data_IF_152452587527
#
_entry.id   IF_152452587527
#
_cell.length_a   1.000
_cell.length_b   1.000
_cell.length_c   1.000
_cell.angle_alpha   90.00
_cell.angle_beta   90.00
_cell.angle_gamma   90.00
#
_symmetry.space_group_name_H-M   'P 1'
#
loop_
_entity.id
_entity.type
_entity.pdbx_description
1 polymer ?
#
# COMPACT_ATOMS: atom_id res chain seq x y z
N UNK A 1 4.82 -0.23 5.14
CA UNK A 1 6.01 -1.40 5.41
C UNK A 1 5.63 -2.47 5.82
N UNK A 2 6.25 -3.36 5.19
CA UNK A 2 5.66 -4.88 5.29
C UNK A 2 6.94 -5.26 5.42
N UNK A 3 6.91 -5.61 6.59
CA UNK A 3 7.55 -6.36 7.83
C UNK A 3 7.84 -7.96 7.17
N UNK A 4 8.74 -8.40 7.55
CA UNK A 4 9.27 -10.13 7.84
C UNK A 4 8.29 -11.25 8.89
N UNK A 5 8.32 -9.89 10.01
CA UNK A 5 7.52 -10.75 11.47
C UNK A 5 6.36 -11.30 11.40
N UNK A 6 6.48 -12.51 12.27
CA UNK A 6 5.59 -12.90 12.92
C UNK A 6 4.19 -13.63 12.60
N UNK A 7 3.93 -13.05 11.53
CA UNK A 7 2.38 -12.95 11.00
C UNK A 7 1.90 -14.06 11.10
N UNK A 8 1.80 -14.66 12.41
CA UNK A 8 0.84 -15.81 12.75
C UNK A 8 -0.63 -15.35 12.79
N UNK A 9 -1.39 -16.60 11.65
CA UNK A 9 -2.57 -16.26 11.36
C UNK A 9 -2.90 -17.66 12.23
N UNK A 10 -4.59 -17.62 11.86
CA UNK A 10 -5.23 -18.25 12.29
C UNK A 10 -5.13 -19.26 10.73
N UNK A 11 -4.72 -20.78 11.27
CA UNK A 11 -4.76 -22.16 9.84
C UNK A 11 -5.03 -23.08 10.76
N UNK A 12 -5.65 -24.15 9.85
CA UNK A 12 -6.21 -25.55 10.13
C UNK A 12 -4.57 -26.41 9.83
N UNK A 13 -4.52 -27.14 11.21
CA UNK A 13 -3.66 -28.21 11.34
C UNK A 13 -4.23 -29.34 12.04
N UNK A 14 -3.68 -30.70 12.30
CA UNK A 14 -4.20 -32.05 12.99
C UNK A 14 -4.40 -31.72 14.12
N UNK A 15 -5.14 -31.88 14.77
CA UNK A 15 -5.14 -32.29 16.31
C UNK A 15 -3.77 -32.80 17.09
N UNK A 16 -3.38 -32.26 17.61
CA UNK A 16 -2.35 -32.01 18.61
C UNK A 16 -0.70 -32.06 17.75
N UNK A 17 -0.65 -32.10 16.31
CA UNK A 17 -0.08 -31.44 15.18
C UNK A 17 0.24 -29.69 14.87
N UNK A 18 0.54 -29.01 16.45
CA UNK A 18 0.80 -27.58 15.73
C UNK A 18 1.95 -27.51 14.81
N UNK A 19 1.73 -26.52 14.26
CA UNK A 19 2.85 -25.93 13.10
C UNK A 19 3.97 -25.06 14.13
N UNK A 20 4.81 -25.59 13.64
CA UNK A 20 6.12 -24.57 14.22
C UNK A 20 6.19 -23.28 13.08
N UNK A 21 6.82 -22.20 13.48
CA UNK A 21 7.28 -21.01 11.92
C UNK A 21 8.63 -20.99 12.50
N UNK A 22 9.46 -21.21 12.11
CA UNK A 22 10.78 -20.58 12.80
C UNK A 22 10.76 -18.90 12.21
N UNK A 23 11.93 -17.83 13.30
CA UNK A 23 11.52 -16.88 13.24
C UNK A 23 13.12 -16.13 13.44
N UNK A 24 13.45 -15.38 12.98
CA UNK A 24 15.03 -14.77 12.53
C UNK A 24 14.91 -13.84 13.89
N UNK A 25 14.20 -13.09 14.64
CA UNK A 25 14.58 -12.19 15.94
C UNK A 25 14.64 -10.70 15.59
N UNK A 26 15.14 -10.63 14.07
CA UNK A 26 15.87 -9.50 13.49
C UNK A 26 14.14 -8.58 13.24
N UNK A 27 14.48 -7.87 12.82
CA UNK A 27 13.09 -6.93 12.23
C UNK A 27 13.50 -6.69 10.72
N UNK A 28 13.22 -7.19 10.07
CA UNK A 28 13.40 -6.61 8.17
C UNK A 28 12.48 -6.81 7.48
N UNK A 29 12.53 -5.93 6.48
CA UNK A 29 11.42 -6.08 5.43
C UNK A 29 11.75 -4.57 4.62
N UNK A 30 10.25 -4.91 3.54
CA UNK A 30 10.16 -4.12 2.76
C UNK A 30 9.32 -2.37 3.36
N UNK A 31 9.77 -1.50 2.49
CA UNK A 31 9.03 -0.36 2.59
C UNK A 31 8.56 0.45 1.66
N UNK A 32 6.75 0.35 1.37
CA UNK A 32 6.35 0.00 0.39
C UNK A 32 5.60 2.13 0.00
N UNK A 33 5.79 2.42 -0.59
CA UNK A 33 4.55 3.41 -0.90
C UNK A 33 3.54 3.22 -1.86
N UNK A 34 2.22 3.41 -1.95
CA UNK A 34 1.48 2.56 -3.02
C UNK A 34 0.40 3.73 -3.55
N UNK A 35 0.17 3.63 -4.52
CA UNK A 35 -1.16 3.59 -5.29
C UNK A 35 -2.55 2.66 -5.43
N UNK A 36 -3.52 3.18 -5.47
CA UNK A 36 -4.52 2.28 -5.67
C UNK A 36 -5.80 3.12 -6.63
N UNK A 37 -5.58 3.08 -7.77
CA UNK A 37 -7.49 4.07 -8.25
C UNK A 37 -8.32 3.22 -8.01
N UNK A 38 -9.51 4.23 -7.31
CA UNK A 38 -10.41 3.63 -7.06
C UNK A 38 -11.27 2.98 -8.46
N UNK A 39 -11.63 3.68 -9.41
CA UNK A 39 -12.32 3.55 -10.55
C UNK A 39 -11.80 2.34 -11.43
N UNK A 40 -10.39 2.14 -11.57
CA UNK A 40 -9.92 1.12 -12.28
C UNK A 40 -9.58 -0.15 -11.44
N UNK A 41 -9.28 0.03 -10.27
CA UNK A 41 -8.39 -1.27 -9.28
C UNK A 41 -7.22 -0.83 -9.49
N UNK A 42 -6.30 -0.01 -10.87
CA UNK A 42 -5.20 -0.03 -10.45
C UNK A 42 -3.82 0.12 -9.37
N UNK A 43 -3.11 -0.87 -8.93
CA UNK A 43 -2.09 -0.51 -7.95
C UNK A 43 -0.98 -0.28 -8.24
N UNK A 44 -0.03 0.89 -8.62
CA UNK A 44 0.88 1.44 -8.50
C UNK A 44 1.73 1.83 -6.83
N UNK A 45 2.67 0.74 -7.06
CA UNK A 45 3.60 0.54 -5.91
C UNK A 45 5.26 0.95 -6.72
N UNK A 46 6.01 1.54 -5.34
CA UNK A 46 7.32 1.77 -5.28
C UNK A 46 7.66 1.55 -3.85
N UNK A 47 8.59 0.85 -4.01
CA UNK A 47 9.62 0.75 -2.91
C UNK A 47 10.64 1.24 -2.85
N UNK A 48 11.14 2.11 -1.39
CA UNK A 48 11.82 2.92 -0.87
C UNK A 48 12.63 2.89 0.48
N UNK A 49 13.80 2.98 0.54
CA UNK A 49 14.34 2.82 2.11
C UNK A 49 14.58 3.67 3.37
N UNK A 50 13.45 4.99 2.57
CA UNK A 50 12.98 5.78 3.47
C UNK A 50 11.56 6.19 3.10
N UNK A 51 11.13 6.89 4.13
CA UNK A 51 9.71 7.25 4.06
C UNK A 51 9.77 8.85 5.17
N UNK A 52 9.99 9.70 4.16
CA UNK A 52 10.09 10.96 4.65
C UNK A 52 9.52 11.83 3.41
N UNK A 53 9.42 12.89 3.30
CA UNK A 53 8.58 14.01 2.61
C UNK A 53 8.95 14.02 1.15
N UNK A 54 10.69 14.16 1.28
CA UNK A 54 11.27 13.86 0.46
C UNK A 54 11.10 13.14 -0.95
N UNK A 55 10.70 11.65 -0.37
CA UNK A 55 10.23 10.35 -1.00
C UNK A 55 8.94 10.47 -1.41
N UNK A 56 8.00 11.31 -0.45
CA UNK A 56 6.53 11.50 -0.83
C UNK A 56 6.05 12.46 -1.90
N UNK A 57 7.18 13.45 -1.83
CA UNK A 57 7.02 14.43 -3.22
C UNK A 57 7.54 13.54 -4.31
N UNK A 58 9.03 12.49 -4.39
CA UNK A 58 8.98 11.89 -5.57
C UNK A 58 8.21 11.09 -6.08
N UNK A 59 7.21 10.51 -4.74
CA UNK A 59 6.20 9.37 -5.56
C UNK A 59 5.20 10.67 -5.91
N UNK A 60 4.20 11.85 -5.80
CA UNK A 60 3.40 12.60 -6.38
C UNK A 60 3.69 12.59 -7.58
N UNK A 61 5.28 13.12 -7.73
CA UNK A 61 5.66 13.11 -9.21
C UNK A 61 5.40 12.06 -10.25
N UNK A 62 6.31 10.89 -9.68
CA UNK A 62 5.71 9.05 -10.68
C UNK A 62 3.88 8.96 -10.91
N UNK A 63 3.43 9.60 -9.80
CA UNK A 63 2.12 9.36 -9.85
C UNK A 63 1.18 10.47 -11.39
N UNK A 64 2.22 11.47 -10.96
CA UNK A 64 1.21 12.59 -12.08
C UNK A 64 2.04 11.88 -13.48
N UNK A 65 2.98 11.17 -14.13
CA UNK A 65 3.69 10.46 -14.55
C UNK A 65 3.39 9.50 -15.38
N UNK A 66 2.85 8.48 -14.26
CA UNK A 66 1.55 7.12 -14.59
C UNK A 66 0.44 7.87 -14.90
N UNK A 67 -0.38 9.07 -14.56
CA UNK A 67 -1.80 9.16 -15.01
C UNK A 67 -1.77 10.90 -15.58
N UNK A 68 -1.25 10.74 -17.08
CA UNK A 68 -0.26 12.33 -17.70
C UNK A 68 -1.46 13.20 -18.01
N UNK A 69 -2.74 12.09 -18.01
CA UNK A 69 -4.10 13.32 -18.20
C UNK A 69 -5.00 13.53 -17.00
N UNK A 70 -5.91 14.40 -17.15
CA UNK A 70 -7.00 14.16 -16.22
C UNK A 70 -6.59 15.00 -14.60
N UNK A 71 -7.79 15.52 -14.26
CA UNK A 71 -7.45 15.61 -12.82
C UNK A 71 -7.09 14.67 -11.75
N UNK A 72 -6.25 14.74 -10.54
CA UNK A 72 -5.92 13.43 -9.57
C UNK A 72 -6.55 14.24 -8.13
N UNK A 73 -7.51 13.24 -8.03
CA UNK A 73 -7.93 13.48 -5.95
C UNK A 73 -7.16 12.56 -5.59
N UNK A 74 -6.07 12.58 -4.43
CA UNK A 74 -5.42 11.50 -3.94
C UNK A 74 -5.97 11.93 -2.23
N UNK A 75 -6.92 10.35 -2.11
CA UNK A 75 -7.61 10.33 -0.24
C UNK A 75 -6.33 10.07 0.54
N UNK A 76 -5.41 10.53 1.51
CA UNK A 76 -4.37 10.56 2.05
C UNK A 76 -5.26 10.20 3.49
N UNK A 77 -4.05 9.56 4.65
CA UNK A 77 -4.76 9.47 5.94
C UNK A 77 -3.76 11.02 6.30
N UNK A 78 -3.42 11.04 7.57
CA UNK A 78 -2.89 12.29 8.50
C UNK A 78 -1.45 11.49 8.96
N UNK A 79 -0.82 11.54 8.03
CA UNK A 79 0.70 10.86 8.72
C UNK A 79 1.03 12.58 8.33
N UNK A 80 2.23 12.76 8.98
CA UNK A 80 3.00 13.89 9.28
C UNK A 80 4.12 14.62 7.77
N UNK A 81 4.24 13.40 7.46
CA UNK A 81 4.90 13.49 5.65
C UNK A 81 4.53 14.24 4.54
N UNK A 82 2.74 14.12 4.94
CA UNK A 82 2.10 14.47 3.88
C UNK A 82 1.47 15.63 3.94
N UNK A 83 2.06 16.70 5.11
CA UNK A 83 1.51 17.91 5.93
C UNK A 83 2.77 18.52 5.47
N UNK A 84 4.18 18.07 5.18
CA UNK A 84 5.56 18.50 5.02
C UNK A 84 5.42 20.11 4.38
N UNK A 85 5.97 21.33 5.20
CA UNK A 85 6.14 22.18 4.00
C UNK A 85 7.12 22.27 3.38
N UNK A 86 7.99 21.39 2.76
CA UNK A 86 8.92 21.24 1.00
C UNK A 86 8.02 20.78 0.04
N UNK A 87 6.45 20.11 0.34
CA UNK A 87 5.89 19.57 -0.40
C UNK A 87 4.76 20.94 -1.26
N UNK A 88 4.62 21.56 -0.60
CA UNK A 88 3.45 22.76 -0.77
C UNK A 88 3.91 23.44 -2.18
N UNK A 89 5.38 23.89 -2.58
CA UNK A 89 5.69 24.61 -4.05
C UNK A 89 4.72 23.71 -5.06
N UNK A 90 5.26 22.09 -4.86
CA UNK A 90 4.71 21.73 -6.19
C UNK A 90 3.55 21.38 -5.98
N UNK A 91 2.98 21.52 -4.52
CA UNK A 91 1.43 21.27 -5.06
C UNK A 91 0.32 22.42 -5.12
N UNK A 92 1.15 23.71 -5.09
CA UNK A 92 0.78 24.82 -5.74
C UNK A 92 1.01 24.79 -7.50
N UNK A 93 2.34 24.32 -7.74
CA UNK A 93 2.70 24.50 -8.96
C UNK A 93 1.42 23.63 -9.86
N UNK A 94 1.00 22.36 -9.24
CA UNK A 94 0.29 21.23 -9.99
C UNK A 94 -1.37 21.44 -9.09
N UNK A 95 -2.02 22.96 -9.04
CA UNK A 95 -3.04 23.01 -8.48
C UNK A 95 -4.20 22.11 -9.05
N UNK A 96 -4.18 22.74 -10.22
CA UNK A 96 -4.83 22.30 -11.83
C UNK A 96 -5.01 20.96 -11.66
N UNK A 97 -4.25 20.11 -11.29
CA UNK A 97 -3.69 18.64 -11.51
C UNK A 97 -3.68 17.32 -10.51
N UNK A 98 -3.35 17.94 -9.40
CA UNK A 98 -3.12 17.32 -8.44
C UNK A 98 -4.24 18.25 -7.01
N UNK A 99 -4.88 17.34 -6.01
CA UNK A 99 -5.36 17.56 -4.92
C UNK A 99 -5.53 16.44 -3.91
N UNK A 100 -5.07 17.36 -2.80
CA UNK A 100 -4.71 16.29 -1.71
C UNK A 100 -6.08 16.39 -0.75
N UNK A 101 -6.91 15.12 -0.39
CA UNK A 101 -7.88 15.42 0.51
C UNK A 101 -7.42 13.99 1.74
N UNK A 102 -7.70 14.84 2.93
CA UNK A 102 -7.55 13.76 3.93
C UNK A 102 -8.16 13.42 4.26
N UNK A 103 -8.61 12.16 5.20
CA UNK A 103 -9.93 11.70 5.98
C UNK A 103 -9.75 12.25 7.36
N UNK A 104 -10.66 11.80 7.90
CA UNK A 104 -10.85 12.13 9.31
C UNK A 104 -9.69 11.45 9.82
N UNK A 105 -9.35 11.96 11.15
CA UNK A 105 -7.83 11.25 11.95
C UNK A 105 -8.73 9.89 12.50
N UNK A 106 -7.70 8.90 12.88
CA UNK A 106 -8.07 8.01 12.90
C UNK A 106 -8.51 6.94 12.42
N UNK A 107 -8.97 6.80 11.04
CA UNK A 107 -10.40 6.37 10.26
C UNK A 107 -9.61 5.58 9.04
N UNK A 108 -8.50 4.31 9.58
CA UNK A 108 -8.01 3.68 8.76
C UNK A 108 -8.90 2.44 8.02
N UNK A 109 -10.32 2.11 8.36
CA UNK A 109 -11.32 1.84 7.92
C UNK A 109 -11.86 2.47 6.18
N UNK A 110 -11.33 3.51 6.12
CA UNK A 110 -12.14 4.72 5.11
C UNK A 110 -10.90 4.59 4.34
N UNK A 111 -9.53 4.21 4.41
CA UNK A 111 -8.22 4.55 3.58
C UNK A 111 -8.32 2.93 2.92
N UNK A 112 -8.86 3.11 1.74
CA UNK A 112 -8.80 1.57 0.80
C UNK A 112 -7.27 0.95 0.75
N UNK A 113 -6.44 1.52 0.91
CA UNK A 113 -5.11 0.70 0.50
C UNK A 113 -4.44 0.19 1.96
N UNK A 114 -5.56 0.41 2.95
CA UNK A 114 -5.08 -0.88 4.24
C UNK A 114 -5.92 -2.01 4.03
N UNK A 115 -6.84 -2.10 3.32
CA UNK A 115 -7.49 -3.25 2.66
C UNK A 115 -6.22 -4.02 1.86
N UNK A 116 -6.00 -3.52 0.94
CA UNK A 116 -4.70 -4.05 0.29
C UNK A 116 -3.35 -4.64 1.12
N UNK A 117 -2.75 -3.71 2.04
CA UNK A 117 -1.93 -4.36 2.55
C UNK A 117 -2.30 -5.17 3.52
N UNK A 118 -3.80 -5.79 4.34
CA UNK A 118 -4.03 -7.12 4.53
C UNK A 118 -4.12 -8.06 3.69
N UNK A 119 -4.57 -7.67 2.26
CA UNK A 119 -4.80 -8.53 1.59
C UNK A 119 -3.40 -9.12 0.94
N UNK A 120 -2.11 -8.30 0.86
CA UNK A 120 -0.79 -8.78 0.28
C UNK A 120 -0.01 -9.56 1.95
N UNK A 121 -0.52 -9.22 3.16
CA UNK A 121 0.24 -9.93 4.03
C UNK A 121 -0.21 -10.87 4.53
N UNK A 122 -1.73 -11.05 4.00
CA UNK A 122 -2.51 -12.52 4.15
C UNK A 122 -1.99 -13.45 3.04
N UNK A 123 -1.33 -12.98 1.94
CA UNK A 123 -1.00 -14.03 0.55
C UNK A 123 0.44 -14.05 0.85
N UNK A 124 1.17 -13.60 1.29
CA UNK A 124 2.67 -13.71 1.04
C UNK A 124 3.35 -13.88 2.36
N UNK A 125 2.92 -13.08 3.85
CA UNK A 125 3.65 -13.05 4.74
C UNK A 125 3.11 -14.17 5.83
N UNK A 126 2.02 -13.91 6.17
CA UNK A 126 1.24 -14.86 7.35
C UNK A 126 1.79 -16.28 7.04
N UNK A 127 1.75 -16.92 7.87
CA UNK A 127 2.39 -18.22 8.36
C UNK A 127 3.13 -18.57 7.49
N UNK A 128 4.39 -17.59 6.58
CA UNK A 128 5.51 -18.10 5.97
C UNK A 128 6.70 -17.45 6.71
N UNK A 129 7.71 -18.34 6.23
CA UNK A 129 9.15 -17.88 6.79
C UNK A 129 9.95 -17.82 5.25
N UNK A 130 11.18 -16.61 5.46
CA UNK A 130 11.87 -16.02 4.24
C UNK A 130 12.64 -16.18 4.81
N UNK A 131 13.94 -16.80 4.35
CA UNK A 131 15.24 -16.80 4.65
C UNK A 131 16.18 -15.15 4.29
N UNK A 132 15.46 -14.10 3.67
CA UNK A 132 16.33 -13.24 3.23
C UNK A 132 15.20 -12.05 3.04
N UNK A 133 15.33 -10.76 3.48
CA UNK A 133 14.43 -9.55 2.87
C UNK A 133 14.93 -9.94 0.98
N UNK A 134 15.00 -10.15 0.34
CA UNK A 134 15.50 -10.57 -1.22
C UNK A 134 14.10 -11.28 -1.18
N UNK A 135 13.97 -12.29 -0.94
CA UNK A 135 12.78 -13.12 -1.30
C UNK A 135 11.43 -12.67 -0.89
N UNK A 136 11.60 -11.52 0.19
CA UNK A 136 10.45 -10.98 0.34
C UNK A 136 10.22 -9.88 -0.02
N UNK A 137 10.68 -9.15 -0.92
CA UNK A 137 10.63 -8.02 -1.98
C UNK A 137 10.36 -8.61 -3.48
N UNK A 138 10.96 -9.87 -3.85
CA UNK A 138 10.77 -10.74 -5.08
C UNK A 138 8.83 -10.89 -4.73
N UNK A 139 8.85 -11.52 -3.47
CA UNK A 139 7.25 -12.01 -3.73
C UNK A 139 6.30 -10.82 -3.45
N UNK A 140 6.58 -9.69 -3.22
CA UNK A 140 5.96 -8.68 -2.88
C UNK A 140 5.34 -7.86 -4.28
N UNK A 141 6.79 -8.00 -5.28
CA UNK A 141 6.76 -7.20 -6.69
C UNK A 141 5.71 -8.41 -7.33
N UNK A 142 6.11 -9.68 -7.45
CA UNK A 142 5.18 -10.64 -7.85
C UNK A 142 3.75 -10.70 -7.47
N UNK A 143 3.21 -10.11 -6.29
CA UNK A 143 2.28 -10.27 -5.70
C UNK A 143 1.22 -8.99 -6.63
N UNK A 144 2.13 -7.53 -6.67
CA UNK A 144 1.98 -6.53 -6.90
C UNK A 144 1.30 -6.37 -8.52
N UNK A 145 2.27 -7.31 -9.35
CA UNK A 145 2.38 -7.49 -10.45
C UNK A 145 1.06 -8.60 -11.56
N UNK A 146 1.04 -9.33 -10.31
CA UNK A 146 -0.13 -10.42 -10.13
C UNK A 146 -1.31 -10.00 -10.27
N UNK A 147 -1.68 -9.35 -9.18
CA UNK A 147 -2.93 -8.67 -8.65
C UNK A 147 -3.56 -7.63 -9.97
N UNK A 148 -2.63 -6.88 -10.16
CA UNK A 148 -3.36 -5.77 -11.43
C UNK A 148 -3.11 -6.29 -12.76
N UNK A 149 -3.13 -8.46 -12.64
CA UNK A 149 -3.68 -8.95 -13.75
C UNK A 149 -4.74 -8.83 -14.09
N UNK A 150 -5.53 -8.98 -12.36
CA UNK A 150 -7.16 -9.00 -12.62
C UNK A 150 -7.61 -7.73 -12.02
N UNK A 151 -7.74 -6.61 -12.59
CA UNK A 151 -8.20 -4.97 -11.78
C UNK A 151 -9.72 -5.62 -11.24
N UNK A 152 -10.65 -6.43 -11.61
CA UNK A 152 -11.88 -6.12 -11.74
C UNK A 152 -11.95 -7.36 -10.16
N UNK A 153 -11.22 -8.07 -9.86
CA UNK A 153 -10.93 -8.82 -8.76
C UNK A 153 -10.38 -7.81 -7.45
N UNK A 154 -9.50 -6.68 -7.82
CA UNK A 154 -9.30 -5.56 -7.46
C UNK A 154 -10.33 -4.93 -6.36
N UNK A 155 -11.07 -4.25 -7.66
CA UNK A 155 -12.34 -3.62 -7.38
C UNK A 155 -13.26 -4.00 -6.40
N UNK A 156 -13.82 -5.60 -6.84
CA UNK A 156 -14.75 -6.96 -6.26
C UNK A 156 -14.14 -7.00 -4.88
N UNK A 157 -12.88 -6.80 -4.09
CA UNK A 157 -12.41 -7.26 -3.27
C UNK A 157 -12.26 -5.87 -2.21
N UNK A 158 -11.43 -4.96 -2.58
CA UNK A 158 -11.29 -3.66 -1.99
C UNK A 158 -12.62 -2.76 -2.11
N UNK A 159 -12.87 -2.62 -3.19
CA UNK A 159 -13.54 -1.06 -3.33
C UNK A 159 -15.49 -1.13 -3.16
N UNK A 160 -15.95 -2.64 -2.90
CA UNK A 160 -16.93 -2.95 -3.20
C UNK A 160 -17.43 -2.97 -1.76
N UNK A 161 -17.21 -2.09 -0.90
CA UNK A 161 -17.60 -1.85 0.26
C UNK A 161 -18.51 -0.20 0.27
N UNK A 162 -19.69 0.02 -0.30
CA UNK A 162 -20.50 0.82 0.44
C UNK A 162 -19.98 2.27 0.18
N UNK A 163 -19.09 2.55 -1.05
CA UNK A 163 -18.90 4.52 -0.25
C UNK A 163 -18.85 4.44 -1.76
N UNK A 164 -19.69 5.86 -1.95
CA UNK A 164 -19.60 6.68 -3.55
C UNK A 164 -18.72 7.38 -3.77
N UNK A 165 -17.48 7.60 -4.95
CA UNK A 165 -16.93 8.43 -5.38
C UNK A 165 -15.28 8.19 -4.15
N UNK A 166 -13.97 8.14 -4.97
CA UNK A 166 -12.63 9.09 -5.06
C UNK A 166 -11.71 7.52 -4.87
N UNK A 167 -10.52 8.03 -5.56
CA UNK A 167 -9.28 7.45 -5.12
C UNK A 167 -8.68 7.58 -4.25
N UNK A 168 -8.49 6.45 -3.49
CA UNK A 168 -7.57 6.48 -2.37
C UNK A 168 -6.47 6.10 -2.37
N UNK A 169 -5.73 6.66 -1.38
CA UNK A 169 -4.00 6.66 -1.28
C UNK A 169 -3.28 7.11 0.02
N UNK A 170 -2.75 6.51 0.48
CA UNK A 170 -1.84 6.89 1.60
C UNK A 170 -2.13 7.77 2.29
#
# INVERSE_FOLDING_TARGET
MIRDYQAVSSTWFLRGKQRLIPTYGKHQGVKLIGALNYETGNVFCIEREQYDAQTFLSFLELVLEQYPTGKIVMVLDNARIHHAKLIQPFLQEQAERLSLVFLPPYSPNLNLIEGLWKWLKKSIIENVFYESVKEIRTNVQAFIQHINQDLCRIVNRLCTKNVNYLIQLI
#
